data_IF_037115428550
#
_entry.id   IF_037115428550
#
_cell.length_a   1.000
_cell.length_b   1.000
_cell.length_c   1.000
_cell.angle_alpha   90.00
_cell.angle_beta   90.00
_cell.angle_gamma   90.00
#
_symmetry.space_group_name_H-M   'P 1'
#
loop_
_entity.id
_entity.type
_entity.pdbx_description
1 polymer ?
#
# COMPACT_ATOMS: atom_id res chain seq x y z
N UNK A 1 3.96 -17.48 -9.95
CA UNK A 1 3.18 -17.36 -10.93
C UNK A 1 2.45 -15.34 -10.65
N UNK A 2 2.80 -15.14 -11.83
CA UNK A 2 2.45 -13.79 -11.80
C UNK A 2 1.01 -13.15 -11.56
N UNK A 3 1.20 -12.48 -10.57
CA UNK A 3 -0.66 -11.92 -9.84
C UNK A 3 -1.01 -10.69 -10.28
N UNK A 4 0.39 -9.56 -10.24
CA UNK A 4 0.31 -8.54 -10.68
C UNK A 4 1.29 -8.07 -11.62
N UNK A 5 0.67 -7.49 -13.15
CA UNK A 5 1.59 -6.94 -14.47
C UNK A 5 0.98 -6.28 -15.22
N UNK A 6 1.75 -5.24 -15.30
CA UNK A 6 1.76 -3.84 -15.76
C UNK A 6 2.65 -4.05 -16.96
N UNK A 7 2.08 -3.71 -18.07
CA UNK A 7 2.74 -3.56 -19.42
C UNK A 7 2.34 -2.13 -19.75
N UNK A 8 3.70 -1.87 -20.37
CA UNK A 8 3.61 -0.57 -21.32
C UNK A 8 2.85 0.65 -20.79
N UNK A 9 2.70 1.07 -19.42
CA UNK A 9 1.75 1.54 -18.35
C UNK A 9 2.66 3.01 -18.56
N UNK A 10 1.67 4.30 -19.21
CA UNK A 10 1.50 5.61 -19.36
C UNK A 10 0.25 6.04 -18.18
N UNK A 11 1.08 7.50 -17.78
CA UNK A 11 0.35 8.12 -17.45
C UNK A 11 0.98 9.85 -17.05
N UNK A 12 -0.12 10.61 -17.57
CA UNK A 12 0.17 11.80 -17.95
C UNK A 12 -0.99 12.94 -17.07
N UNK A 13 -0.93 13.66 -16.67
CA UNK A 13 -1.58 14.86 -15.85
C UNK A 13 -1.58 16.30 -16.67
N UNK A 14 -2.76 16.82 -16.87
CA UNK A 14 -2.53 18.19 -17.20
C UNK A 14 -2.36 19.51 -16.39
N UNK A 15 -1.69 20.19 -16.02
CA UNK A 15 -1.70 20.70 -15.11
C UNK A 15 -1.66 22.88 -15.94
N UNK A 16 -2.58 23.05 -16.07
CA UNK A 16 -2.67 24.48 -17.09
C UNK A 16 -2.07 24.00 -18.49
N UNK A 17 -1.76 24.96 -19.09
CA UNK A 17 -0.92 24.70 -19.88
C UNK A 17 0.08 23.56 -20.55
N UNK A 18 0.74 23.20 -19.42
CA UNK A 18 1.88 21.83 -19.00
C UNK A 18 1.37 20.64 -18.67
N UNK A 19 1.91 19.52 -20.07
CA UNK A 19 1.76 18.22 -19.17
C UNK A 19 3.23 17.80 -18.63
N UNK A 20 2.55 16.98 -17.75
CA UNK A 20 3.30 16.23 -16.71
C UNK A 20 3.26 14.92 -17.32
N UNK A 21 3.99 14.11 -17.66
CA UNK A 21 4.17 12.75 -17.68
C UNK A 21 4.81 11.56 -16.15
N UNK A 22 3.82 11.57 -15.63
CA UNK A 22 3.95 11.06 -14.39
C UNK A 22 4.30 9.40 -14.31
N UNK A 23 3.88 8.75 -16.10
CA UNK A 23 4.33 7.29 -15.51
C UNK A 23 4.85 7.33 -17.62
N UNK A 24 6.05 6.28 -17.09
CA UNK A 24 6.29 6.37 -18.84
C UNK A 24 6.84 4.83 -19.30
N UNK A 25 5.91 4.36 -19.99
CA UNK A 25 6.64 2.87 -20.33
C UNK A 25 6.82 2.41 -19.42
N UNK A 26 6.02 2.06 -17.89
CA UNK A 26 6.48 1.59 -17.28
C UNK A 26 6.01 -0.27 -17.34
N UNK A 27 7.13 -0.86 -17.14
CA UNK A 27 6.73 -2.33 -16.89
C UNK A 27 7.36 -3.44 -15.75
N UNK A 28 6.75 -3.89 -15.05
CA UNK A 28 7.01 -5.04 -13.97
C UNK A 28 6.20 -6.20 -13.87
N UNK A 29 6.24 -7.38 -12.89
CA UNK A 29 5.76 -8.37 -12.30
C UNK A 29 5.82 -8.26 -11.33
N UNK A 30 4.56 -8.79 -10.35
CA UNK A 30 4.83 -8.87 -9.05
C UNK A 30 4.05 -10.45 -8.80
N UNK A 31 4.46 -11.48 -7.77
CA UNK A 31 3.80 -12.73 -7.35
C UNK A 31 3.30 -12.29 -6.58
N UNK A 32 2.40 -13.27 -6.27
CA UNK A 32 1.45 -13.77 -5.68
C UNK A 32 1.97 -13.81 -3.87
N UNK A 33 1.62 -12.88 -2.64
CA UNK A 33 2.00 -12.85 -1.63
C UNK A 33 2.99 -11.87 -1.61
N UNK A 34 4.50 -11.44 -2.77
CA UNK A 34 5.61 -11.19 -2.74
C UNK A 34 5.29 -9.62 -1.36
N UNK A 35 5.87 -9.53 -0.67
CA UNK A 35 6.61 -8.09 -0.19
C UNK A 35 7.50 -7.16 -0.94
N UNK A 36 6.94 -6.38 -1.85
CA UNK A 36 7.99 -5.55 -2.75
C UNK A 36 7.83 -3.64 -1.86
N UNK A 37 8.92 -3.54 -2.29
CA UNK A 37 9.38 -2.37 -2.50
C UNK A 37 9.45 -1.58 -3.60
N UNK A 38 8.52 -0.60 -3.91
CA UNK A 38 8.93 0.66 -5.12
C UNK A 38 10.11 1.45 -4.41
N UNK A 39 10.95 2.00 -4.61
CA UNK A 39 12.04 2.97 -4.66
C UNK A 39 11.92 3.78 -5.49
N UNK A 40 12.47 5.28 -5.32
CA UNK A 40 12.63 6.53 -6.06
C UNK A 40 12.64 7.62 -5.45
N UNK A 41 13.16 8.57 -5.63
CA UNK A 41 12.98 9.98 -5.94
C UNK A 41 11.61 10.69 -5.73
N UNK A 42 11.19 11.82 -4.79
CA UNK A 42 10.09 12.35 -4.69
C UNK A 42 9.86 12.92 -6.87
N UNK A 43 8.63 12.83 -6.74
CA UNK A 43 8.07 12.97 -8.11
C UNK A 43 8.76 11.90 -8.54
N UNK A 44 9.15 10.71 -9.05
CA UNK A 44 9.76 9.95 -9.83
C UNK A 44 8.61 8.89 -10.27
N UNK A 45 7.04 9.02 -9.56
CA UNK A 45 5.83 8.50 -10.11
C UNK A 45 5.58 7.09 -9.53
N UNK A 46 6.22 6.77 -8.35
CA UNK A 46 5.81 5.91 -7.16
C UNK A 46 4.50 5.47 -6.88
N UNK A 47 3.75 7.01 -6.62
CA UNK A 47 2.44 7.62 -5.85
C UNK A 47 1.64 7.26 -6.93
N UNK A 48 1.98 7.38 -8.58
CA UNK A 48 0.59 6.98 -9.45
C UNK A 48 0.73 5.99 -9.84
N UNK A 49 2.05 5.07 -9.84
CA UNK A 49 1.99 3.78 -9.98
C UNK A 49 1.14 2.68 -8.93
N UNK A 50 0.76 3.35 -7.61
CA UNK A 50 0.12 3.08 -6.30
C UNK A 50 -1.04 3.09 -6.58
N UNK A 51 -1.14 4.38 -7.13
CA UNK A 51 -2.98 5.00 -7.44
C UNK A 51 -3.24 3.82 -8.54
N UNK A 52 -2.96 3.97 -9.20
CA UNK A 52 -2.99 2.55 -10.66
C UNK A 52 -3.59 1.28 -10.43
N UNK A 53 -2.67 0.61 -9.47
CA UNK A 53 -2.70 -0.85 -8.89
C UNK A 53 -3.94 -0.69 -8.20
N UNK A 54 -4.19 0.21 -7.37
CA UNK A 54 -4.94 0.48 -6.26
C UNK A 54 -6.54 1.12 -6.80
N UNK A 55 -6.75 1.35 -8.21
CA UNK A 55 -7.93 1.70 -8.42
C UNK A 55 -8.41 2.60 -8.32
N UNK A 56 -7.53 3.60 -8.07
CA UNK A 56 -7.45 5.30 -7.63
C UNK A 56 -7.71 6.16 -8.87
N UNK A 57 -6.82 5.72 -9.65
CA UNK A 57 -6.47 6.34 -10.89
C UNK A 57 -6.28 5.40 -12.41
N UNK A 58 -6.86 5.52 -13.40
CA UNK A 58 -6.37 4.52 -14.42
C UNK A 58 -5.06 5.19 -15.02
N UNK A 59 -4.51 4.23 -15.86
CA UNK A 59 -3.79 4.50 -16.79
C UNK A 59 -4.40 5.28 -18.10
N UNK A 60 -3.65 5.91 -19.10
CA UNK A 60 -3.94 6.34 -20.54
C UNK A 60 -3.96 5.27 -20.85
N UNK A 61 -2.46 4.90 -21.68
CA UNK A 61 -2.05 3.68 -22.70
C UNK A 61 -1.40 2.47 -21.82
N UNK A 62 -1.21 1.04 -22.19
CA UNK A 62 -0.97 0.09 -21.69
C UNK A 62 -1.79 -0.77 -21.18
N UNK A 63 -1.07 -1.61 -20.16
CA UNK A 63 -2.51 -2.54 -19.39
C UNK A 63 -1.78 -2.90 -18.54
N UNK A 64 -2.80 -3.28 -16.88
CA UNK A 64 -3.11 -3.48 -15.22
C UNK A 64 -3.56 -4.83 -15.57
N UNK A 65 -3.02 -6.14 -15.10
CA UNK A 65 -3.46 -7.09 -15.13
C UNK A 65 -2.99 -7.88 -13.50
N UNK A 66 -4.56 -8.18 -12.87
CA UNK A 66 -4.78 -8.44 -11.48
C UNK A 66 -5.11 -9.66 -11.43
N UNK A 67 -4.44 -10.57 -10.89
CA UNK A 67 -4.79 -11.84 -10.64
C UNK A 67 -5.54 -12.63 -12.20
N UNK A 68 -4.80 -12.29 -13.64
CA UNK A 68 -5.78 -12.27 -14.68
C UNK A 68 -6.88 -11.77 -15.04
N UNK A 69 -6.85 -10.76 -14.37
CA UNK A 69 -8.43 -9.21 -14.63
C UNK A 69 -7.50 -7.81 -15.49
N UNK A 70 -7.47 -7.62 -16.35
CA UNK A 70 -7.25 -6.49 -16.62
C UNK A 70 -8.31 -5.44 -16.14
N UNK A 71 -7.62 -4.57 -15.14
CA UNK A 71 -7.87 -3.40 -14.62
C UNK A 71 -8.44 -2.05 -15.54
N UNK A 72 -7.54 -1.93 -16.30
CA UNK A 72 -7.64 -1.15 -16.74
C UNK A 72 -8.48 -0.91 -17.82
N UNK A 73 -9.58 -1.82 -18.13
CA UNK A 73 -10.58 -1.80 -18.79
C UNK A 73 -11.92 -1.40 -18.07
N UNK A 74 -11.12 -1.43 -16.48
CA UNK A 74 -12.44 -1.19 -15.45
C UNK A 74 -13.08 0.49 -15.87
N UNK A 75 -14.58 0.34 -15.34
CA UNK A 75 -15.47 1.33 -15.10
C UNK A 75 -15.43 1.63 -13.62
N UNK A 76 -15.70 3.22 -13.26
CA UNK A 76 -15.88 3.35 -12.37
C UNK A 76 -16.46 2.55 -11.56
N UNK A 77 -17.66 1.98 -11.52
CA UNK A 77 -18.36 0.81 -10.43
C UNK A 77 -17.33 -0.25 -9.97
N UNK A 78 -17.15 -0.83 -11.24
CA UNK A 78 -15.85 -2.19 -11.36
C UNK A 78 -14.85 -1.71 -10.57
N UNK A 79 -14.21 -0.57 -10.69
CA UNK A 79 -13.09 0.24 -9.73
C UNK A 79 -13.64 0.62 -8.70
N UNK A 80 -15.08 0.54 -7.76
CA UNK A 80 -15.32 1.18 -6.62
C UNK A 80 -15.23 -0.73 -6.27
N UNK A 81 -15.96 -1.47 -6.69
CA UNK A 81 -15.50 -2.92 -6.26
C UNK A 81 -14.76 -3.56 -5.68
N UNK A 82 -13.39 -3.68 -7.05
CA UNK A 82 -12.58 -3.82 -6.90
C UNK A 82 -11.40 -3.21 -5.93
N UNK A 83 -11.79 -1.83 -4.95
CA UNK A 83 -11.08 -1.02 -4.07
C UNK A 83 -11.71 -1.59 -2.57
N UNK A 84 -13.25 -2.22 -2.76
CA UNK A 84 -13.56 -2.42 -1.78
C UNK A 84 -13.30 -3.65 -1.22
N UNK A 85 -13.29 -4.89 -2.48
CA UNK A 85 -13.22 -5.99 -2.23
C UNK A 85 -11.55 -7.09 -2.00
N UNK A 86 -10.80 -5.90 -2.54
CA UNK A 86 -9.34 -6.32 -2.87
C UNK A 86 -8.00 -5.62 -2.67
N UNK A 87 -8.72 -4.76 -2.58
CA UNK A 87 -7.52 -3.61 -1.89
C UNK A 87 -7.78 -2.90 -1.03
N UNK A 88 -6.47 -2.83 0.30
CA UNK A 88 -6.16 -1.98 1.59
C UNK A 88 -5.26 -1.45 0.99
N UNK A 89 -5.67 0.07 1.38
CA UNK A 89 -4.73 1.53 1.31
C UNK A 89 -4.21 1.47 2.45
N UNK A 90 -2.81 2.25 2.61
CA UNK A 90 -2.03 2.94 3.65
C UNK A 90 -1.15 3.99 3.38
N UNK A 91 -2.16 5.40 3.87
CA UNK A 91 -1.50 6.52 3.53
C UNK A 91 -0.65 7.27 4.56
N UNK A 92 0.71 7.96 3.83
CA UNK A 92 1.62 8.24 5.12
C UNK A 92 1.09 9.58 6.07
N UNK A 93 -0.32 9.98 5.65
CA UNK A 93 -1.54 10.75 6.47
C UNK A 93 -2.63 10.31 6.95
N UNK A 94 -2.38 9.54 8.06
CA UNK A 94 -3.06 8.51 8.59
C UNK A 94 -4.62 8.39 8.21
N UNK A 95 -5.27 9.42 7.59
CA UNK A 95 -6.71 9.45 6.94
C UNK A 95 -7.66 9.50 7.87
N UNK A 96 -7.29 9.33 9.17
CA UNK A 96 -8.55 8.65 9.96
C UNK A 96 -10.02 10.11 9.81
N UNK A 97 -10.62 9.50 10.41
CA UNK A 97 -12.47 10.63 10.54
C UNK A 97 -12.15 10.96 12.26
N UNK A 98 -11.87 12.52 12.26
CA UNK A 98 -11.21 12.82 13.51
C UNK A 98 -12.54 12.42 14.43
N UNK A 99 -13.47 12.58 14.11
CA UNK A 99 -14.79 12.53 14.88
C UNK A 99 -14.95 10.85 15.13
N UNK A 100 -14.17 10.18 14.98
CA UNK A 100 -14.67 8.31 15.13
C UNK A 100 -13.39 8.12 15.89
N UNK A 101 -13.91 7.15 16.64
CA UNK A 101 -12.67 6.00 17.90
C UNK A 101 -12.19 5.59 17.26
N UNK A 102 -10.73 5.33 17.48
CA UNK A 102 -9.63 3.81 16.89
C UNK A 102 -10.69 3.01 15.70
N UNK A 103 -11.92 2.22 17.18
CA UNK A 103 -12.43 0.83 16.64
C UNK A 103 -13.51 1.46 15.70
N UNK A 104 -14.27 2.95 15.71
CA UNK A 104 -15.36 3.70 14.17
C UNK A 104 -14.69 3.41 12.94
N UNK A 105 -13.22 4.00 13.70
CA UNK A 105 -12.32 4.34 11.74
C UNK A 105 -12.45 3.02 11.15
N UNK A 106 -12.22 1.57 12.06
CA UNK A 106 -11.90 0.35 11.24
C UNK A 106 -13.00 -0.30 10.86
N UNK A 107 -14.11 -0.08 12.13
CA UNK A 107 -15.46 -0.11 11.60
C UNK A 107 -16.06 0.39 9.84
N UNK A 108 -15.66 1.76 9.76
CA UNK A 108 -16.15 2.04 8.70
C UNK A 108 -15.62 1.25 7.10
N UNK A 109 -14.70 0.97 7.18
CA UNK A 109 -13.57 -0.39 6.23
C UNK A 109 -14.48 -1.74 6.40
N UNK A 110 -14.62 -1.94 7.70
CA UNK A 110 -14.68 -3.70 7.85
C UNK A 110 -16.27 -3.54 7.49
N UNK A 111 -17.02 -2.79 7.71
CA UNK A 111 -18.94 -3.29 7.13
C UNK A 111 -19.46 -2.73 5.43
N UNK A 112 -18.28 -2.62 5.00
CA UNK A 112 -18.73 -2.79 3.33
C UNK A 112 -18.09 -4.03 2.73
N UNK A 113 -17.10 -4.92 3.68
CA UNK A 113 -17.21 -6.01 3.05
C UNK A 113 -17.75 -7.25 3.76
N UNK A 114 -18.32 -8.37 3.34
CA UNK A 114 -18.85 -9.65 4.20
C UNK A 114 -18.24 -10.10 5.21
N UNK A 115 -16.91 -10.43 4.64
CA UNK A 115 -15.90 -11.18 5.33
C UNK A 115 -14.78 -10.61 6.21
N UNK A 116 -14.87 -9.32 6.35
CA UNK A 116 -14.38 -8.59 6.93
C UNK A 116 -13.49 -9.12 9.20
N UNK A 117 -12.64 -8.85 9.37
CA UNK A 117 -12.07 -9.16 10.43
C UNK A 117 -13.16 -7.65 11.71
N UNK A 118 -13.71 -8.62 12.90
CA UNK A 118 -13.67 -7.99 13.97
C UNK A 118 -13.10 -6.30 14.04
N UNK A 119 -13.44 -5.42 13.98
CA UNK A 119 -12.03 -4.36 14.44
C UNK A 119 -11.87 -4.37 15.54
N UNK A 120 -12.11 -5.01 16.84
CA UNK A 120 -11.43 -4.93 17.99
C UNK A 120 -10.05 -6.30 18.09
N UNK A 121 -10.45 -6.91 16.85
CA UNK A 121 -9.36 -7.82 16.35
C UNK A 121 -8.26 -8.02 15.84
N UNK A 122 -8.94 -6.60 14.42
CA UNK A 122 -8.10 -5.86 14.08
C UNK A 122 -7.18 -4.77 14.46
N UNK A 123 -7.29 -4.43 15.53
CA UNK A 123 -6.77 -3.39 16.54
C UNK A 123 -5.37 -3.92 17.39
N UNK A 124 -6.09 -5.43 17.83
CA UNK A 124 -5.45 -6.23 18.80
C UNK A 124 -4.31 -6.70 18.07
N UNK A 125 -4.75 -6.50 16.87
CA UNK A 125 -3.28 -7.14 15.43
C UNK A 125 -1.95 -6.55 15.32
N UNK A 126 -3.22 -5.03 15.80
CA UNK A 126 -1.80 -3.85 15.45
C UNK A 126 -1.47 -3.18 16.98
N UNK A 127 -1.34 -4.46 18.08
CA UNK A 127 -1.06 -3.50 19.39
C UNK A 127 -2.19 -2.47 19.81
N UNK A 128 -3.21 -2.60 19.54
CA UNK A 128 -4.19 -1.44 20.13
C UNK A 128 -5.50 -1.71 20.47
N UNK A 129 -5.23 -3.08 21.24
CA UNK A 129 -6.31 -3.53 22.15
C UNK A 129 -7.25 -2.83 23.08
N UNK A 130 -6.05 -2.01 23.52
CA UNK A 130 -6.47 -1.03 24.75
C UNK A 130 -6.62 0.51 24.49
N UNK A 131 -6.83 0.85 22.91
CA UNK A 131 -6.69 1.78 22.26
C UNK A 131 -8.26 2.07 21.59
N UNK A 132 -9.22 1.44 21.53
CA UNK A 132 -10.37 1.43 20.89
C UNK A 132 -11.59 2.41 20.93
N UNK A 133 -11.30 3.28 22.15
CA UNK A 133 -12.23 4.26 22.07
C UNK A 133 -11.82 5.48 22.01
N UNK A 134 -10.33 5.55 22.13
CA UNK A 134 -9.25 6.97 21.86
C UNK A 134 -9.56 7.24 20.50
N UNK A 135 -10.01 8.91 20.54
CA UNK A 135 -10.50 9.91 19.21
C UNK A 135 -8.70 9.93 18.56
N UNK A 136 -9.03 10.18 17.11
CA UNK A 136 -7.35 10.07 17.20
C UNK A 136 -6.59 11.26 17.63
N UNK A 137 -6.95 12.41 17.73
CA UNK A 137 -6.80 13.21 18.47
C UNK A 137 -5.99 13.22 20.09
N UNK A 138 -6.28 11.67 20.45
CA UNK A 138 -5.56 11.05 21.86
C UNK A 138 -4.63 10.21 21.82
N UNK A 139 -4.64 9.73 20.23
CA UNK A 139 -3.31 9.23 19.49
C UNK A 139 -2.26 9.90 19.52
N UNK A 140 -0.93 9.03 19.65
CA UNK A 140 0.22 9.80 18.90
C UNK A 140 0.19 9.07 17.07
N UNK A 141 1.23 9.78 16.72
CA UNK A 141 1.09 9.41 15.22
C UNK A 141 1.59 8.24 14.92
N UNK A 142 2.39 7.14 15.14
CA UNK A 142 2.12 5.78 15.49
C UNK A 142 1.42 5.02 15.84
N UNK A 143 0.31 5.37 16.62
CA UNK A 143 -0.88 4.88 17.04
C UNK A 143 -1.62 5.51 16.04
N UNK A 144 -2.21 6.77 15.66
CA UNK A 144 -2.89 6.63 14.51
C UNK A 144 -2.54 6.00 12.73
N UNK A 145 -1.22 5.86 12.96
CA UNK A 145 -0.89 5.21 11.63
C UNK A 145 -1.12 3.41 12.01
N UNK A 146 -0.87 2.94 13.04
CA UNK A 146 -1.57 1.66 13.24
C UNK A 146 -3.12 1.33 13.06
N UNK A 147 -3.61 2.56 13.61
CA UNK A 147 -4.82 2.72 13.26
C UNK A 147 -5.69 2.68 11.88
N UNK A 148 -4.15 3.51 11.26
CA UNK A 148 -4.81 3.15 9.42
C UNK A 148 -4.93 1.83 9.40
N UNK A 149 -3.74 0.75 9.40
CA UNK A 149 -3.41 -0.01 9.00
C UNK A 149 -4.71 -1.07 9.44
N UNK A 150 -4.78 -1.08 10.93
CA UNK A 150 -6.55 -2.07 11.28
C UNK A 150 -7.12 -1.80 10.17
N UNK A 151 -7.58 -0.71 9.88
CA UNK A 151 -8.56 -0.14 9.22
C UNK A 151 -8.41 -1.19 7.73
N UNK A 152 -7.19 -1.14 7.15
CA UNK A 152 -6.85 -1.20 6.24
C UNK A 152 -6.86 -3.02 5.50
N UNK A 153 -6.48 -3.51 6.65
CA UNK A 153 -5.61 -4.93 7.11
C UNK A 153 -7.84 -5.61 7.32
N UNK A 154 -8.09 -4.79 8.02
CA UNK A 154 -9.64 -5.62 8.72
C UNK A 154 -10.66 -5.91 7.13
N UNK A 155 -10.30 -5.14 6.16
CA UNK A 155 -10.60 -5.91 4.93
C UNK A 155 -10.32 -6.91 4.32
N UNK A 156 -9.25 -7.67 5.10
CA UNK A 156 -8.75 -8.95 4.14
C UNK A 156 -8.13 -8.39 2.79
N UNK A 157 -7.24 -7.85 2.73
CA UNK A 157 -7.34 -7.02 1.21
C UNK A 157 -6.61 -8.36 0.78
N UNK A 158 -6.63 -8.57 -0.54
CA UNK A 158 -5.10 -9.06 -1.44
C UNK A 158 -4.50 -8.60 -1.48
N UNK A 159 -4.39 -7.64 -1.62
CA UNK A 159 -3.49 -6.39 -1.97
C UNK A 159 -3.40 -5.62 -1.06
N UNK A 160 -2.09 -5.18 -0.36
CA UNK A 160 -2.18 -3.79 0.64
C UNK A 160 -1.13 -3.06 0.60
N UNK A 161 -1.86 -1.69 -0.38
CA UNK A 161 -1.18 -0.58 -0.72
C UNK A 161 -0.57 0.39 0.14
N UNK A 162 0.62 0.58 0.82
CA UNK A 162 1.36 1.72 1.65
C UNK A 162 2.13 2.64 0.79
N UNK A 163 1.52 3.95 0.74
CA UNK A 163 2.42 5.39 0.59
C UNK A 163 3.11 6.02 1.53
N UNK A 164 4.86 5.52 1.46
CA UNK A 164 5.18 6.08 2.82
C UNK A 164 4.84 5.72 4.05
N UNK A 165 4.16 4.28 4.07
CA UNK A 165 3.80 4.36 5.56
C UNK A 165 4.91 4.62 7.28
N UNK A 166 6.19 5.07 7.16
CA UNK A 166 6.68 5.10 8.18
C UNK A 166 7.28 6.79 7.82
N UNK A 167 6.54 7.36 7.20
CA UNK A 167 7.73 8.75 6.42
C UNK A 167 7.54 10.05 7.45
N UNK A 168 6.35 9.49 8.35
CA UNK A 168 6.07 10.58 9.45
C UNK A 168 6.31 9.73 11.08
N UNK A 169 6.73 8.97 10.93
CA UNK A 169 7.25 8.30 12.11
C UNK A 169 8.87 8.40 12.80
N UNK A 170 9.04 8.12 13.95
CA UNK A 170 10.53 7.73 14.91
C UNK A 170 10.53 5.89 14.32
N UNK A 171 12.32 5.95 14.48
CA UNK A 171 12.33 4.84 14.02
C UNK A 171 12.08 3.55 14.69
N UNK A 172 11.73 3.50 16.37
CA UNK A 172 10.98 2.49 17.04
C UNK A 172 9.36 2.25 16.41
N UNK A 173 8.69 2.89 16.12
CA UNK A 173 7.12 3.58 15.63
C UNK A 173 7.65 2.50 14.19
N UNK A 174 7.99 3.28 13.22
CA UNK A 174 8.12 3.07 11.72
C UNK A 174 8.24 1.22 11.39
N UNK A 175 9.50 0.71 12.58
CA UNK A 175 10.04 -0.73 12.92
C UNK A 175 8.84 -1.43 13.10
N UNK A 176 8.04 -1.12 14.00
CA UNK A 176 6.70 -1.72 14.70
C UNK A 176 5.68 -2.38 13.31
N UNK A 177 5.35 -1.08 12.59
CA UNK A 177 4.43 -0.60 11.28
C UNK A 177 5.09 -1.62 10.07
N UNK A 178 6.27 -1.28 9.67
CA UNK A 178 6.99 -2.40 9.30
C UNK A 178 7.12 -4.06 9.58
N UNK A 179 6.86 -3.96 10.59
CA UNK A 179 6.84 -5.51 10.88
C UNK A 179 5.82 -6.13 10.58
N UNK A 180 4.59 -5.36 10.99
CA UNK A 180 2.66 -5.90 10.85
C UNK A 180 3.26 -6.13 9.40
N UNK A 181 3.12 -4.85 8.67
CA UNK A 181 3.50 -5.24 7.18
C UNK A 181 3.93 -6.10 6.45
N UNK A 182 4.60 -6.67 7.20
CA UNK A 182 5.74 -8.22 6.80
C UNK A 182 5.16 -9.01 7.13
N UNK A 183 4.32 -8.87 8.29
CA UNK A 183 3.50 -10.42 8.63
C UNK A 183 2.46 -10.06 7.83
N UNK A 184 1.83 -9.06 7.18
CA UNK A 184 0.63 -9.70 6.05
C UNK A 184 0.96 -9.98 5.27
N UNK A 185 2.11 -9.76 4.65
CA UNK A 185 2.51 -11.01 3.25
C UNK A 185 2.72 -12.45 3.76
N UNK A 186 3.57 -12.59 4.86
CA UNK A 186 4.23 -13.68 5.01
C UNK A 186 2.92 -14.86 5.98
N UNK A 187 2.43 -14.39 6.83
CA UNK A 187 1.41 -14.92 7.78
C UNK A 187 -0.37 -15.11 6.92
N UNK A 188 -0.55 -14.04 6.39
CA UNK A 188 -1.60 -13.80 5.17
C UNK A 188 -1.77 -13.96 4.26
N UNK A 189 -0.51 -14.21 3.55
CA UNK A 189 -0.51 -13.91 2.14
C UNK A 189 -0.99 -12.87 1.16
N UNK A 190 -1.20 -11.75 1.59
CA UNK A 190 -1.57 -10.65 0.71
C UNK A 190 0.14 -10.00 0.58
N UNK A 191 -0.53 -9.51 -1.04
CA UNK A 191 0.71 -8.87 -1.69
C UNK A 191 0.67 -7.59 -1.20
N UNK A 192 1.99 -7.41 -0.51
CA UNK A 192 2.44 -5.60 0.20
C UNK A 192 3.23 -4.95 -0.57
N UNK A 193 2.71 -3.64 -0.87
CA UNK A 193 3.66 -3.24 -1.99
C UNK A 193 3.92 -1.63 -1.10
N UNK A 194 4.82 -1.69 -0.69
CA UNK A 194 5.49 0.01 -0.27
C UNK A 194 6.01 0.59 -1.24
N UNK A 195 5.65 1.97 -1.55
CA UNK A 195 6.43 3.19 -2.20
C UNK A 195 6.83 3.96 -1.23
N UNK A 196 8.51 4.04 -1.48
CA UNK A 196 9.26 4.97 -0.35
C UNK A 196 10.42 5.54 -1.15
N UNK A 197 10.77 6.20 -0.61
CA UNK A 197 12.74 6.84 -0.97
C UNK A 197 13.18 6.33 0.21
N UNK A 198 12.81 5.65 1.12
CA UNK A 198 14.04 5.19 2.18
C UNK A 198 14.97 4.00 1.49
N UNK A 199 16.09 3.83 0.87
CA UNK A 199 16.90 2.92 0.54
C UNK A 199 17.08 1.90 1.71
N UNK A 200 17.03 2.22 2.55
CA UNK A 200 17.28 0.99 4.29
C UNK A 200 16.53 0.10 3.63
N UNK A 201 15.06 0.36 3.34
CA UNK A 201 13.88 -0.94 3.17
C UNK A 201 14.36 -1.91 2.46
N UNK A 202 15.12 -1.72 1.55
CA UNK A 202 15.09 -2.82 0.22
C UNK A 202 15.75 -4.25 0.85
N UNK A 203 15.87 -4.16 1.61
CA UNK A 203 16.61 -5.77 2.74
C UNK A 203 15.52 -6.75 2.75
N UNK A 204 14.21 -6.03 3.18
CA UNK A 204 13.52 -6.18 3.40
C UNK A 204 12.21 -7.04 2.41
N UNK A 205 12.60 -6.69 1.16
CA UNK A 205 11.57 -6.91 0.15
C UNK A 205 12.09 -8.10 -0.73
N UNK A 206 11.30 -8.81 -0.80
CA UNK A 206 11.10 -10.06 -1.94
C UNK A 206 11.21 -9.43 -3.19
N UNK A 207 11.04 -8.19 -3.70
CA UNK A 207 11.07 -7.82 -5.10
C UNK A 207 11.33 -6.33 -4.64
N UNK A 208 12.37 -5.62 -5.29
CA UNK A 208 12.54 -3.96 -5.42
C UNK A 208 12.34 -3.30 -6.65
N UNK A 209 11.72 -2.52 -6.92
CA UNK A 209 11.35 -2.11 -7.88
C UNK A 209 12.16 -0.31 -8.26
N UNK A 210 13.17 -0.15 -8.72
CA UNK A 210 13.51 1.34 -9.04
C UNK A 210 12.94 1.80 -9.67
N UNK A 211 12.43 3.04 -9.21
CA UNK A 211 11.96 4.17 -10.47
C UNK A 211 12.48 5.26 -10.53
N UNK A 212 13.06 6.07 -11.64
CA UNK A 212 13.59 7.32 -12.04
C UNK A 212 13.16 7.91 -13.09
N UNK A 213 12.70 9.27 -13.24
CA UNK A 213 11.97 9.78 -14.00
C UNK A 213 10.92 9.45 -14.66
N UNK A 214 9.79 8.79 -13.68
CA UNK A 214 8.58 8.03 -14.55
C UNK A 214 8.74 6.90 -15.14
N UNK A 215 9.77 6.33 -14.83
CA UNK A 215 10.25 4.82 -15.48
C UNK A 215 10.80 3.81 -14.57
N UNK A 216 10.49 2.50 -15.06
CA UNK A 216 10.86 1.71 -14.35
C UNK A 216 13.02 1.58 -14.45
N UNK A 217 13.62 1.94 -13.74
CA UNK A 217 15.36 1.64 -14.03
C UNK A 217 15.46 0.47 -13.87
N UNK A 218 15.73 -0.46 -13.02
CA UNK A 218 15.83 -1.80 -12.33
C UNK A 218 14.82 -2.49 -11.79
N UNK A 219 14.53 -3.91 -11.54
CA UNK A 219 14.14 -5.08 -10.82
C UNK A 219 14.87 -5.39 -10.16
N UNK A 220 14.91 -5.57 -8.97
CA UNK A 220 16.20 -6.38 -8.11
C UNK A 220 15.14 -7.33 -7.73
N UNK A 221 15.68 -8.73 -7.81
CA UNK A 221 14.57 -10.35 -7.11
C UNK A 221 15.43 -10.53 -5.97
N UNK A 222 14.97 -10.55 -4.06
CA UNK A 222 15.82 -10.55 -3.35
C UNK A 222 15.11 -12.55 -2.90
N UNK A 223 15.73 -13.57 -3.09
CA UNK A 223 15.08 -14.99 -2.80
C UNK A 223 15.14 -15.43 -0.71
N UNK A 224 15.73 -14.11 -0.33
CA UNK A 224 16.15 -14.46 1.52
C UNK A 224 15.69 -13.06 1.96
N UNK A 225 15.02 -12.64 1.64
CA UNK A 225 14.36 -11.13 2.49
C UNK A 225 14.57 -11.29 4.09
N UNK A 226 15.23 -9.95 4.52
CA UNK A 226 15.54 -9.98 6.25
C UNK A 226 14.36 -9.56 6.89
N UNK A 227 13.89 -10.63 7.92
CA UNK A 227 13.40 -10.15 9.06
C UNK A 227 13.65 -8.44 9.73
N UNK A 228 12.59 -7.96 9.49
CA UNK A 228 12.54 -6.21 10.19
C UNK A 228 13.41 -6.54 11.42
N UNK A 229 13.35 -7.29 12.18
CA UNK A 229 14.31 -7.33 13.33
C UNK A 229 15.68 -7.28 13.07
N UNK A 230 15.98 -7.68 12.28
CA UNK A 230 17.36 -7.84 12.06
C UNK A 230 17.88 -6.50 10.93
N UNK A 231 17.00 -5.78 10.87
CA UNK A 231 17.59 -4.22 10.11
C UNK A 231 17.77 -3.27 10.84
N UNK A 232 19.18 -2.95 10.51
CA UNK A 232 19.50 -1.88 11.10
C UNK A 232 19.22 -0.41 9.83
N UNK A 233 18.64 0.44 10.17
CA UNK A 233 17.88 1.64 9.11
C UNK A 233 18.04 3.01 10.03
#
# INVERSE_FOLDING_TARGET
MTYIQVKNSFKRYQVGETEIIANHDVNFEIEKGEFVIILGASGAGKSTVLNILGGMDTNDEGEVWIDGVNISNFDETQLTYYRRDDVGFVFQFYNLVPNLTAKENVELAAEIVKDAWDAEEALKAVGLGHRLHNFPAQLSGGEQQRVSIARAIAKKPKILLCDEPTGALDYQTGKQVLKILQEMSRDYGATVIIVTHNMALAPLANRVIHMHDARVKSIVLNDSPQAIEELEY
#
